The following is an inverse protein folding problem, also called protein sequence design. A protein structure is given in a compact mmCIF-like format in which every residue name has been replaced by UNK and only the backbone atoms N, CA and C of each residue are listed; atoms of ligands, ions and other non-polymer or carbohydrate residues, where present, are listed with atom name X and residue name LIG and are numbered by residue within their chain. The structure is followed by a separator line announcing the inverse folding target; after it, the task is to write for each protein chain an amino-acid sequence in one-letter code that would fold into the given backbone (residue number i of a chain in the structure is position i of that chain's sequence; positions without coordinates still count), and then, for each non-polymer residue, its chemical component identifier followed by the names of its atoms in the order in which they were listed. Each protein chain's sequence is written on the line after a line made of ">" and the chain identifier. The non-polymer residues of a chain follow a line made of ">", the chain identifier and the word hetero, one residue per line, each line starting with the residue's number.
data_IF_656552333717
#
_entry.id   IF_656552333717
#
_cell.length_a   1.000
_cell.length_b   1.000
_cell.length_c   1.000
_cell.angle_alpha   90.00
_cell.angle_beta   90.00
_cell.angle_gamma   90.00
#
_symmetry.space_group_name_H-M   'P 1'
#
loop_
_entity.id
_entity.type
_entity.pdbx_description
1 polymer ?
#
# COMPACT_ATOMS: atom_id res chain seq x y z
N UNK A 1 22.27 7.16 8.09
CA UNK A 1 21.65 6.57 6.80
C UNK A 1 22.46 5.20 6.92
N UNK A 2 23.65 5.39 6.72
CA UNK A 2 24.26 3.94 6.21
C UNK A 2 23.81 2.84 6.95
N UNK A 3 23.37 2.77 8.57
CA UNK A 3 22.77 1.66 9.20
C UNK A 3 21.98 1.07 8.41
N UNK A 4 20.71 1.72 7.64
CA UNK A 4 19.38 1.03 7.21
C UNK A 4 19.87 0.08 5.95
N UNK A 5 20.54 0.69 5.62
CA UNK A 5 20.97 0.47 3.81
C UNK A 5 21.42 -1.14 4.16
N UNK A 6 22.34 -2.17 5.06
CA UNK A 6 22.75 -3.11 5.29
C UNK A 6 21.84 -4.22 5.68
N UNK A 7 21.09 -3.64 6.24
CA UNK A 7 19.30 -4.39 6.59
C UNK A 7 18.61 -4.64 5.61
N UNK A 8 18.85 -3.39 4.50
CA UNK A 8 17.55 -3.16 3.78
C UNK A 8 18.48 -4.33 2.61
N UNK A 9 19.84 -4.40 1.93
CA UNK A 9 20.20 -4.82 1.04
C UNK A 9 20.16 -6.93 1.57
N UNK A 10 20.82 -7.22 3.10
CA UNK A 10 20.82 -8.32 3.88
C UNK A 10 18.75 -8.70 3.13
N UNK A 11 18.09 -8.01 3.36
CA UNK A 11 16.74 -8.60 3.45
C UNK A 11 16.18 -9.40 1.88
N UNK A 12 16.83 -8.28 0.98
CA UNK A 12 16.38 -7.70 -0.17
C UNK A 12 17.68 -9.22 -0.76
N UNK A 13 18.78 -9.05 -0.37
CA UNK A 13 19.36 -10.36 -0.87
C UNK A 13 19.02 -11.88 -0.59
N UNK A 14 17.99 -11.80 0.59
CA UNK A 14 17.14 -12.87 0.87
C UNK A 14 16.23 -13.67 0.25
N UNK A 15 15.42 -12.68 -0.74
CA UNK A 15 14.50 -12.67 -1.94
C UNK A 15 13.27 -11.93 -1.26
N UNK A 16 13.68 -11.30 0.14
CA UNK A 16 12.09 -10.56 0.91
C UNK A 16 12.08 -8.45 0.55
N UNK A 17 10.83 -8.24 0.85
CA UNK A 17 11.06 -7.30 0.61
C UNK A 17 11.15 -6.40 2.25
N UNK A 18 12.00 -5.14 2.38
CA UNK A 18 12.29 -4.63 3.84
C UNK A 18 11.01 -3.17 4.07
N UNK A 19 9.67 -3.26 4.50
CA UNK A 19 8.47 -3.11 4.38
C UNK A 19 8.80 -1.60 5.83
N UNK A 20 9.83 -2.12 6.76
CA UNK A 20 9.58 -0.98 7.43
C UNK A 20 10.81 -1.40 8.81
N UNK A 21 11.58 -0.53 8.88
CA UNK A 21 12.40 -0.83 10.18
C UNK A 21 12.80 0.48 10.64
N UNK A 22 12.12 -0.17 12.37
CA UNK A 22 11.92 1.08 13.34
C UNK A 22 12.62 0.67 14.37
N UNK A 23 13.20 1.76 15.28
CA UNK A 23 14.11 1.42 16.55
C UNK A 23 13.26 2.18 17.77
N UNK A 24 13.01 1.31 18.71
CA UNK A 24 11.96 1.89 19.67
C UNK A 24 12.95 1.75 20.91
N UNK A 25 11.82 2.11 21.94
CA UNK A 25 13.08 2.39 23.28
C UNK A 25 13.90 0.73 23.77
N UNK A 26 14.98 1.01 24.98
CA UNK A 26 15.43 0.36 25.40
C UNK A 26 16.47 -0.73 23.91
N UNK A 27 16.40 -0.54 22.77
CA UNK A 27 17.83 -0.62 22.32
C UNK A 27 16.58 -1.94 21.16
N UNK A 28 15.22 -1.77 21.18
CA UNK A 28 14.72 -2.59 19.96
C UNK A 28 14.61 -2.15 18.25
N UNK A 29 15.02 -3.36 18.26
CA UNK A 29 15.11 -3.29 16.45
C UNK A 29 14.13 -3.91 15.97
N UNK A 30 12.83 -3.60 15.25
CA UNK A 30 12.01 -4.17 14.83
C UNK A 30 12.30 -4.01 13.13
N UNK A 31 11.64 -4.70 12.54
CA UNK A 31 12.11 -5.18 10.88
C UNK A 31 11.01 -5.94 10.34
N UNK A 32 9.89 -5.57 9.56
CA UNK A 32 8.81 -5.92 9.12
C UNK A 32 9.44 -5.99 7.53
N UNK A 33 9.30 -7.47 7.46
CA UNK A 33 9.45 -7.98 5.97
C UNK A 33 7.90 -8.78 5.40
N UNK A 34 8.51 -8.59 4.09
CA UNK A 34 7.45 -8.69 2.72
C UNK A 34 7.60 -10.01 1.73
N UNK A 35 6.85 -10.55 1.03
CA UNK A 35 7.20 -11.45 0.07
C UNK A 35 7.07 -10.68 -1.13
N UNK A 36 7.73 -10.57 -2.23
CA UNK A 36 7.68 -9.66 -3.43
C UNK A 36 6.35 -10.39 -4.36
N UNK A 37 5.89 -11.52 -4.11
CA UNK A 37 5.10 -12.26 -5.27
C UNK A 37 3.63 -12.36 -4.58
N UNK A 38 3.52 -11.92 -3.47
CA UNK A 38 2.06 -11.46 -2.98
C UNK A 38 2.13 -12.26 -1.73
N UNK A 39 2.46 -13.54 -1.71
CA UNK A 39 2.21 -14.76 -0.60
C UNK A 39 2.66 -14.26 0.97
N UNK A 40 1.95 -15.14 1.81
CA UNK A 40 2.01 -14.83 3.52
C UNK A 40 3.58 -15.11 3.58
N UNK A 41 4.43 -14.18 3.65
CA UNK A 41 5.03 -14.57 5.08
C UNK A 41 5.15 -15.70 6.11
N UNK A 42 5.79 -16.57 6.09
CA UNK A 42 5.88 -17.46 7.34
C UNK A 42 6.59 -17.44 8.72
N UNK A 43 6.66 -17.93 9.56
CA UNK A 43 7.00 -18.05 11.25
C UNK A 43 8.68 -18.36 10.36
N UNK A 44 8.74 -19.21 9.99
CA UNK A 44 10.27 -20.23 8.97
C UNK A 44 11.02 -18.82 8.57
N UNK A 45 10.14 -18.23 7.42
CA UNK A 45 10.50 -16.94 6.89
C UNK A 45 11.07 -15.75 7.76
N UNK A 46 10.07 -15.29 8.51
CA UNK A 46 11.05 -14.64 10.06
C UNK A 46 12.21 -14.94 10.98
N UNK A 47 12.38 -16.32 10.82
CA UNK A 47 13.24 -17.52 11.60
C UNK A 47 14.71 -16.84 10.92
N UNK A 48 14.58 -17.69 9.28
CA UNK A 48 15.21 -17.24 8.50
C UNK A 48 16.15 -15.80 8.33
N UNK A 49 15.59 -15.02 8.33
CA UNK A 49 15.47 -13.54 8.08
C UNK A 49 16.29 -12.98 9.18
N UNK A 50 15.86 -13.44 10.64
CA UNK A 50 16.24 -12.97 11.75
C UNK A 50 17.51 -13.38 12.19
N UNK A 51 17.75 -14.70 11.54
CA UNK A 51 19.01 -15.41 11.41
C UNK A 51 20.28 -14.41 10.82
N UNK A 52 19.73 -14.34 9.95
CA UNK A 52 20.76 -13.74 8.82
C UNK A 52 21.32 -12.31 9.50
N UNK A 53 20.53 -11.71 9.81
CA UNK A 53 20.75 -10.68 10.48
C UNK A 53 21.76 -9.79 11.76
N UNK A 54 21.15 -11.17 12.41
CA UNK A 54 22.11 -11.12 13.64
C UNK A 54 23.41 -11.20 13.05
N UNK A 55 24.20 -12.35 11.99
CA UNK A 55 25.14 -12.02 11.54
C UNK A 55 25.64 -10.61 10.97
N UNK A 56 24.86 -10.30 10.23
CA UNK A 56 25.17 -8.75 9.38
C UNK A 56 25.46 -8.06 10.49
N UNK A 57 24.44 -7.56 10.69
CA UNK A 57 24.27 -6.78 12.20
C UNK A 57 25.38 -6.98 13.10
N UNK A 58 25.91 -8.01 14.00
CA UNK A 58 27.17 -8.49 14.46
C UNK A 58 28.53 -7.57 13.74
N UNK A 59 28.72 -7.77 12.35
CA UNK A 59 29.77 -7.71 11.32
C UNK A 59 29.97 -6.03 11.06
N UNK A 60 28.87 -5.63 10.80
CA UNK A 60 28.82 -4.20 10.50
C UNK A 60 28.71 -3.15 12.76
N UNK A 61 28.81 -4.28 13.13
CA UNK A 61 28.99 -3.25 15.05
C UNK A 61 27.69 -2.73 15.55
N UNK A 62 26.19 -3.04 14.95
CA UNK A 62 25.46 -2.08 15.01
C UNK A 62 24.81 -2.47 16.28
N UNK A 63 24.85 -1.90 16.98
CA UNK A 63 24.34 -2.06 18.39
C UNK A 63 23.10 -1.87 18.72
N UNK A 64 22.25 -3.27 19.28
CA UNK A 64 20.63 -3.31 19.34
C UNK A 64 20.85 -4.38 20.10
N UNK A 65 19.67 -4.20 21.51
CA UNK A 65 19.36 -5.24 22.94
C UNK A 65 18.42 -6.21 22.05
N UNK A 66 17.52 -6.08 21.14
CA UNK A 66 16.47 -7.06 20.88
C UNK A 66 16.28 -6.70 19.25
N UNK A 67 16.57 -8.18 18.54
CA UNK A 67 15.78 -8.01 17.57
C UNK A 67 14.39 -8.67 17.46
N UNK A 68 13.55 -7.76 16.70
CA UNK A 68 11.91 -8.72 15.89
C UNK A 68 11.98 -8.92 14.59
N UNK A 69 11.81 -9.93 14.21
CA UNK A 69 11.63 -9.47 12.44
C UNK A 69 10.05 -10.63 12.13
N UNK A 70 9.36 -9.56 11.93
CA UNK A 70 7.87 -9.81 11.99
C UNK A 70 7.57 -9.63 9.91
N UNK A 71 6.42 -10.00 9.63
CA UNK A 71 5.41 -9.91 8.55
C UNK A 71 4.47 -8.51 8.88
N UNK A 72 3.86 -8.09 8.17
CA UNK A 72 2.80 -6.89 8.28
C UNK A 72 1.48 -7.56 8.51
N UNK A 73 1.19 -8.40 8.47
CA UNK A 73 0.20 -9.21 8.97
C UNK A 73 -0.94 -9.41 7.77
N UNK A 74 -2.02 -9.10 8.19
CA UNK A 74 -3.40 -9.18 7.34
C UNK A 74 -3.68 -7.77 6.59
N UNK A 75 -2.55 -6.69 7.64
CA UNK A 75 -3.36 -4.99 7.09
C UNK A 75 -2.21 -4.54 6.64
N UNK A 76 -1.68 -4.85 5.17
CA UNK A 76 -0.71 -4.76 4.89
C UNK A 76 -0.28 -3.35 3.91
N UNK A 77 0.32 -2.04 4.70
CA UNK A 77 0.56 -1.18 3.97
C UNK A 77 1.14 -1.02 2.73
N UNK A 78 1.10 -0.22 2.32
CA UNK A 78 1.31 0.43 1.16
C UNK A 78 2.08 1.46 0.98
N UNK A 79 3.34 1.30 0.64
CA UNK A 79 4.85 2.38 1.07
C UNK A 79 5.31 2.41 -0.04
N UNK A 80 5.79 1.78 -0.80
CA UNK A 80 7.11 1.50 -1.51
C UNK A 80 5.75 1.65 -3.07
N UNK A 81 6.65 2.89 -4.02
CA UNK A 81 6.74 2.84 -4.79
C UNK A 81 5.99 1.51 -5.91
N UNK A 82 6.46 0.40 -5.86
CA UNK A 82 6.49 -0.86 -6.54
C UNK A 82 5.07 -1.35 -6.18
N UNK A 83 4.67 -0.90 -4.89
CA UNK A 83 3.35 -1.28 -4.27
C UNK A 83 1.95 -1.23 -5.06
N UNK A 84 2.34 0.58 -5.27
CA UNK A 84 1.08 0.75 -6.09
C UNK A 84 0.58 -0.01 -7.30
N UNK A 85 2.10 -0.37 -7.88
CA UNK A 85 1.75 -1.02 -9.20
C UNK A 85 1.45 -2.02 -8.93
N UNK A 86 2.04 -2.92 -7.96
CA UNK A 86 1.52 -4.68 -7.58
C UNK A 86 -0.10 -4.87 -6.96
N UNK A 87 -0.46 -3.57 -6.13
CA UNK A 87 -1.73 -3.89 -5.68
C UNK A 87 -2.86 -3.16 -6.19
N UNK A 88 -2.76 -2.17 -7.29
CA UNK A 88 -3.80 -1.88 -8.23
C UNK A 88 -4.75 -2.48 -8.47
N UNK A 89 -5.81 -2.61 -8.49
CA UNK A 89 -7.25 -3.27 -8.54
C UNK A 89 -7.77 -3.87 -7.13
N UNK A 90 -6.86 -3.77 -6.05
CA UNK A 90 -7.19 -4.24 -4.75
C UNK A 90 -7.79 -3.37 -3.88
N UNK A 91 -8.74 -3.42 -2.66
CA UNK A 91 -9.55 -3.01 -2.03
C UNK A 91 -8.20 -2.29 -1.39
N UNK A 92 -8.08 -0.50 -0.29
CA UNK A 92 -7.46 -0.30 0.47
C UNK A 92 -7.86 0.72 1.28
N UNK A 93 -7.48 0.51 2.33
CA UNK A 93 -7.82 2.02 3.41
C UNK A 93 -6.95 3.12 3.54
N UNK A 94 -7.47 4.31 2.86
CA UNK A 94 -6.70 5.15 3.00
C UNK A 94 -6.92 6.29 4.58
N UNK A 95 -6.10 6.25 5.59
CA UNK A 95 -5.79 7.42 6.12
C UNK A 95 -5.21 8.58 6.23
N UNK A 96 -6.31 9.90 5.79
CA UNK A 96 -5.07 10.83 5.55
C UNK A 96 -4.89 12.02 6.64
N UNK A 97 -3.61 12.93 7.17
CA UNK A 97 -3.61 13.51 7.83
C UNK A 97 -4.25 14.36 7.87
N UNK A 98 -4.69 15.31 7.37
CA UNK A 98 -5.97 16.36 6.79
C UNK A 98 -7.30 15.83 6.70
N UNK A 99 -8.69 15.94 7.22
CA UNK A 99 -9.89 15.88 7.22
C UNK A 99 -9.89 16.23 5.61
N UNK A 100 -10.57 15.20 4.38
CA UNK A 100 -11.11 15.76 3.33
C UNK A 100 -12.39 15.77 3.54
N UNK A 101 -13.40 16.55 2.85
CA UNK A 101 -14.72 16.92 3.34
C UNK A 101 -15.23 15.92 4.55
N UNK A 102 -15.12 16.68 5.42
CA UNK A 102 -15.39 16.46 6.80
C UNK A 102 -15.07 14.76 7.51
N UNK A 103 -14.08 14.28 6.59
CA UNK A 103 -13.86 12.51 7.36
C UNK A 103 -12.00 12.41 7.17
N UNK A 104 -11.19 11.43 7.65
CA UNK A 104 -10.08 11.43 7.25
C UNK A 104 -9.79 10.05 6.88
N UNK A 105 -10.83 8.52 6.61
CA UNK A 105 -10.53 7.39 6.81
C UNK A 105 -11.35 7.37 5.28
N UNK A 106 -11.08 6.70 3.91
CA UNK A 106 -11.20 6.38 2.95
C UNK A 106 -10.79 4.84 2.67
N UNK A 107 -12.33 4.21 1.91
CA UNK A 107 -12.08 2.65 1.55
C UNK A 107 -12.02 2.87 0.09
N UNK A 108 -11.53 2.29 -0.50
CA UNK A 108 -11.93 2.27 -2.47
C UNK A 108 -10.68 1.04 -2.82
N UNK A 109 -11.13 0.86 -3.84
CA UNK A 109 -10.15 0.01 -4.82
C UNK A 109 -9.27 1.29 -5.85
N UNK A 110 -7.84 0.42 -5.28
CA UNK A 110 -6.58 1.24 -5.89
C UNK A 110 -6.57 1.10 -7.10
N UNK A 111 -6.45 2.66 -7.78
CA UNK A 111 -6.06 2.84 -9.30
C UNK A 111 -4.79 2.39 -9.76
N UNK A 112 -4.12 1.87 -11.08
CA UNK A 112 -2.62 1.97 -11.18
C UNK A 112 -2.75 3.15 -11.51
N UNK A 113 -1.61 3.67 -11.54
CA UNK A 113 -0.26 4.67 -11.17
C UNK A 113 -0.43 5.42 -13.29
N UNK A 114 -1.04 6.34 -13.45
CA UNK A 114 -1.32 6.24 -14.32
C UNK A 114 -0.23 7.22 -14.71
N UNK A 115 0.67 6.21 -15.86
CA UNK A 115 1.60 6.54 -16.68
C UNK A 115 1.43 8.08 -17.44
N UNK A 116 2.16 9.20 -17.18
CA UNK A 116 2.16 9.92 -17.92
C UNK A 116 3.11 9.61 -19.58
N UNK A 117 2.02 9.44 -20.85
CA UNK A 117 2.48 8.67 -21.74
C UNK A 117 3.89 8.79 -22.31
N UNK A 118 4.57 7.66 -22.45
CA UNK A 118 5.69 7.84 -22.63
C UNK A 118 6.54 8.46 -23.85
N UNK A 119 6.83 9.38 -23.80
CA UNK A 119 7.62 9.89 -25.01
C UNK A 119 8.70 10.51 -24.10
N UNK A 120 9.74 9.51 -24.70
CA UNK A 120 11.00 9.22 -24.25
C UNK A 120 12.45 10.69 -24.33
N UNK A 121 12.64 10.87 -22.83
CA UNK A 121 14.02 10.75 -22.67
C UNK A 121 14.59 10.61 -21.15
N UNK A 122 15.51 10.11 -21.22
CA UNK A 122 16.12 9.53 -20.13
C UNK A 122 16.64 11.11 -19.06
N UNK A 123 15.42 11.56 -18.37
CA UNK A 123 15.87 12.41 -17.00
C UNK A 123 14.74 11.48 -16.20
N UNK A 124 14.57 11.15 -15.08
CA UNK A 124 13.21 10.77 -14.16
C UNK A 124 12.87 12.05 -13.80
N UNK A 125 11.78 12.78 -14.22
CA UNK A 125 11.36 13.51 -14.29
C UNK A 125 10.33 13.35 -12.65
N UNK A 126 11.03 14.16 -11.57
CA UNK A 126 10.25 14.35 -10.28
C UNK A 126 8.83 14.74 -10.22
N UNK A 127 8.17 14.09 -9.48
CA UNK A 127 6.86 14.25 -8.94
C UNK A 127 5.70 15.15 -9.70
N UNK A 128 5.11 14.66 -10.41
CA UNK A 128 3.79 14.30 -10.64
C UNK A 128 3.08 13.35 -10.84
N UNK A 129 2.03 13.06 -9.81
CA UNK A 129 0.86 11.87 -9.81
C UNK A 129 0.89 11.54 -9.07
N UNK A 130 -0.56 12.59 -8.20
CA UNK A 130 -1.56 11.72 -6.52
C UNK A 130 -2.05 10.19 -7.51
N UNK A 131 -2.08 9.21 -5.87
CA UNK A 131 -2.83 8.34 -6.00
C UNK A 131 -4.16 8.38 -6.03
N UNK A 132 -4.70 7.30 -6.49
CA UNK A 132 -6.38 7.61 -6.50
C UNK A 132 -7.32 6.17 -6.11
N UNK A 133 -7.86 6.60 -5.59
CA UNK A 133 -8.81 5.15 -5.19
C UNK A 133 -10.23 5.57 -5.36
N UNK A 134 -10.73 4.79 -6.28
CA UNK A 134 -12.75 4.73 -6.50
C UNK A 134 -13.59 3.77 -5.59
N UNK A 135 -14.64 4.26 -5.56
CA UNK A 135 -15.47 3.64 -4.52
C UNK A 135 -17.05 3.65 -4.89
N UNK A 136 -17.66 2.85 -5.84
CA UNK A 136 -19.26 2.80 -5.67
C UNK A 136 -19.54 1.33 -4.73
N UNK A 137 -20.66 1.22 -4.75
CA UNK A 137 -21.37 -0.05 -3.61
C UNK A 137 -20.80 -1.61 -4.46
N UNK A 138 -21.00 -1.65 -5.64
CA UNK A 138 -20.34 -2.57 -6.53
C UNK A 138 -19.15 -2.76 -7.14
N UNK A 139 -18.12 -1.71 -6.75
CA UNK A 139 -16.89 -1.82 -6.62
C UNK A 139 -15.94 -2.69 -5.66
N UNK A 140 -16.66 -2.25 -4.56
CA UNK A 140 -16.30 -2.57 -3.40
C UNK A 140 -16.79 -3.94 -3.09
N UNK A 141 -18.17 -4.59 -3.60
CA UNK A 141 -18.33 -5.91 -3.78
C UNK A 141 -17.44 -6.79 -4.69
N UNK A 142 -17.00 -6.08 -5.94
CA UNK A 142 -16.20 -6.80 -6.87
C UNK A 142 -14.60 -6.84 -6.16
N UNK A 143 -14.43 -5.73 -5.56
CA UNK A 143 -12.59 -6.35 -5.01
C UNK A 143 -12.35 -6.84 -3.96
N UNK A 144 -14.01 -7.52 -3.09
CA UNK A 144 -13.88 -8.10 -2.03
C UNK A 144 -13.74 -9.80 -2.71
N UNK A 145 -14.26 -10.13 -4.19
CA UNK A 145 -13.87 -10.93 -4.75
C UNK A 145 -12.54 -11.30 -5.47
N UNK A 146 -11.77 -10.44 -5.26
CA UNK A 146 -10.43 -10.57 -5.99
C UNK A 146 -9.57 -11.22 -5.16
N UNK A 147 -8.73 -12.35 -5.78
CA UNK A 147 -7.45 -12.75 -4.80
C UNK A 147 -6.44 -12.04 -5.10
N UNK A 148 -5.41 -11.75 -4.48
CA UNK A 148 -3.85 -11.53 -4.17
C UNK A 148 -3.18 -12.37 -5.60
N UNK A 149 -2.47 -11.92 -6.73
CA UNK A 149 -1.60 -12.82 -7.55
C UNK A 149 -2.93 -13.03 -8.71
N UNK A 150 -4.13 -12.77 -9.13
CA UNK A 150 -5.16 -13.04 -10.20
C UNK A 150 -4.38 -12.11 -11.20
N UNK A 151 -4.82 -13.03 -12.38
CA UNK A 151 -4.39 -12.65 -13.96
C UNK A 151 -4.49 -11.35 -14.03
N UNK A 152 -3.49 -10.16 -14.57
CA UNK A 152 -3.34 -8.88 -14.91
C UNK A 152 -4.86 -8.60 -15.76
N UNK A 153 -5.64 -8.18 -15.50
CA UNK A 153 -6.85 -7.03 -15.84
C UNK A 153 -6.61 -6.32 -16.85
N UNK A 154 -7.21 -6.32 -18.22
CA UNK A 154 -6.49 -5.02 -19.22
C UNK A 154 -7.03 -4.03 -18.86
N UNK A 155 -6.15 -3.01 -19.48
CA UNK A 155 -6.92 -1.64 -18.76
C UNK A 155 -8.24 -1.24 -19.60
N UNK A 156 -9.48 -0.87 -18.83
CA UNK A 156 -10.52 -0.63 -19.32
C UNK A 156 -10.75 1.29 -19.87
N UNK A 157 -10.20 1.52 -20.38
CA UNK A 157 -10.26 2.88 -21.58
C UNK A 157 -11.24 3.90 -20.79
N UNK A 158 -11.25 4.73 -20.10
CA UNK A 158 -12.05 5.76 -19.67
C UNK A 158 -12.97 6.57 -20.81
N UNK A 159 -14.00 6.68 -20.72
CA UNK A 159 -14.71 7.21 -21.67
C UNK A 159 -14.78 8.75 -21.76
N UNK A 160 -14.76 9.72 -22.80
CA UNK A 160 -14.17 11.16 -22.50
C UNK A 160 -15.22 12.11 -21.71
N UNK A 161 -14.83 13.07 -21.02
CA UNK A 161 -14.86 13.47 -20.25
C UNK A 161 -15.45 14.87 -21.21
N UNK A 162 -16.80 15.19 -20.93
CA UNK A 162 -17.47 16.70 -21.34
C UNK A 162 -17.07 17.73 -20.15
N UNK A 163 -16.10 19.08 -20.38
CA UNK A 163 -15.50 19.91 -19.29
C UNK A 163 -17.32 20.67 -18.66
N UNK A 164 -17.29 20.96 -17.67
CA UNK A 164 -17.66 22.02 -17.02
C UNK A 164 -16.86 22.76 -15.94
N UNK A 165 -17.29 24.02 -15.39
CA UNK A 165 -16.29 25.39 -14.79
C UNK A 165 -16.61 25.49 -13.01
N UNK A 166 -16.17 25.68 -12.55
CA UNK A 166 -16.35 25.36 -11.05
C UNK A 166 -17.61 26.43 -10.27
N UNK A 167 -18.22 26.38 -9.09
CA UNK A 167 -18.17 27.31 -8.10
C UNK A 167 -19.05 25.97 -7.17
N UNK A 168 -18.45 26.54 -5.70
CA UNK A 168 -18.68 27.33 -4.91
C UNK A 168 -19.95 27.50 -3.66
N UNK A 169 -18.79 26.52 -2.63
CA UNK A 169 -19.44 26.82 -1.16
C UNK A 169 -20.46 26.18 -0.62
N UNK A 170 -20.10 25.56 0.88
CA UNK A 170 -20.99 25.36 1.94
C UNK A 170 -22.28 24.53 1.87
N UNK A 171 -22.30 23.49 3.13
CA UNK A 171 -23.18 23.17 3.87
C UNK A 171 -23.98 21.88 3.45
N UNK A 172 -23.97 21.00 4.68
CA UNK A 172 -25.31 20.59 4.87
C UNK A 172 -25.01 18.64 5.03
N UNK A 173 -25.03 17.59 5.58
CA UNK A 173 -25.38 16.77 5.92
C UNK A 173 -26.99 16.97 5.76
N UNK A 174 -28.29 15.71 6.08
CA UNK A 174 -27.87 14.77 6.27
C UNK A 174 -28.95 13.59 4.83
N UNK A 175 -28.75 12.29 5.23
CA UNK A 175 -29.78 11.25 5.27
C UNK A 175 -29.99 10.29 4.59
N UNK A 176 -30.34 8.88 4.45
CA UNK A 176 -30.43 7.76 4.41
C UNK A 176 -31.71 7.87 2.80
N UNK A 177 -30.85 7.32 1.60
CA UNK A 177 -31.96 6.32 0.95
C UNK A 177 -31.91 6.77 -0.81
N UNK A 178 -31.77 6.20 -1.40
CA UNK A 178 -32.05 6.18 -2.99
C UNK A 178 -31.21 6.17 -3.42
N UNK A 179 -30.19 5.23 -4.31
CA UNK A 179 -29.71 4.68 -5.56
C UNK A 179 -29.99 5.61 -6.71
N UNK A 180 -28.35 6.55 -7.43
CA UNK A 180 -27.67 6.63 -8.06
C UNK A 180 -26.28 6.25 -7.85
N UNK A 181 -26.01 5.43 -8.81
CA UNK A 181 -24.34 5.05 -8.36
C UNK A 181 -23.14 6.01 -8.65
N UNK A 182 -23.09 7.03 -7.71
CA UNK A 182 -22.00 8.23 -7.72
C UNK A 182 -20.59 7.18 -7.50
N UNK A 183 -20.24 7.14 -8.63
CA UNK A 183 -18.54 6.91 -8.67
C UNK A 183 -17.71 7.70 -7.35
N UNK A 184 -17.36 7.64 -6.48
CA UNK A 184 -16.44 8.82 -6.06
C UNK A 184 -15.33 8.92 -6.12
N UNK A 185 -14.50 9.32 -6.02
CA UNK A 185 -13.00 9.69 -5.90
C UNK A 185 -11.90 10.23 -5.25
N UNK A 186 -11.05 9.51 -4.87
CA UNK A 186 -10.38 10.56 -4.09
C UNK A 186 -9.03 10.78 -4.87
N UNK A 187 -8.15 11.54 -4.98
CA UNK A 187 -6.72 11.77 -5.19
C UNK A 187 -6.22 12.49 -4.22
N UNK A 188 -5.03 11.32 -3.83
CA UNK A 188 -4.03 11.76 -3.07
C UNK A 188 -2.90 11.68 -2.99
N UNK A 189 -1.67 12.47 -2.43
CA UNK A 189 -0.27 12.66 -2.72
C UNK A 189 0.35 11.53 -1.08
N UNK A 190 1.76 11.03 -1.17
CA UNK A 190 2.11 10.33 -0.03
C UNK A 190 2.38 11.58 0.77
N UNK A 191 2.43 13.01 0.45
CA UNK A 191 2.18 13.71 1.73
C UNK A 191 1.22 13.49 2.55
N UNK A 192 -0.06 13.82 1.98
CA UNK A 192 -1.25 13.90 2.42
C UNK A 192 -2.06 12.40 2.82
N UNK A 193 -1.21 11.58 2.41
CA UNK A 193 -1.65 9.98 3.36
C UNK A 193 -0.67 10.07 4.47
N UNK A 194 -1.58 9.86 5.68
CA UNK A 194 -0.86 9.37 7.29
C UNK A 194 -0.61 7.72 6.84
N UNK A 195 -1.58 6.75 6.43
CA UNK A 195 -0.53 5.44 6.02
C UNK A 195 -1.94 5.24 5.00
N UNK A 196 -1.69 4.18 4.25
CA UNK A 196 -2.40 3.00 3.17
C UNK A 196 -2.40 1.53 3.28
N UNK A 197 -3.25 1.11 3.82
CA UNK A 197 -3.24 -0.55 3.90
C UNK A 197 -4.22 -0.98 3.36
N UNK A 198 -3.83 -2.76 2.72
CA UNK A 198 -4.74 -3.41 2.07
C UNK A 198 -5.82 -3.41 3.01
N UNK A 199 -7.29 -4.02 2.56
CA UNK A 199 -8.34 -4.65 3.32
C UNK A 199 -8.28 -6.28 2.74
N UNK A 200 -7.73 -6.92 3.81
CA UNK A 200 -7.40 -8.23 3.55
C UNK A 200 -8.78 -9.23 2.78
N UNK A 201 -8.83 -9.41 2.23
CA UNK A 201 -9.83 -10.64 1.53
C UNK A 201 -9.85 -11.56 2.15
N UNK A 202 -10.77 -11.85 3.38
CA UNK A 202 -10.54 -13.03 4.15
C UNK A 202 -11.46 -14.16 3.48
N UNK A 203 -10.99 -14.86 2.38
CA UNK A 203 -11.98 -16.14 2.52
C UNK A 203 -11.91 -17.54 3.24
N UNK A 204 -12.51 -17.43 4.51
CA UNK A 204 -12.55 -18.11 5.86
C UNK A 204 -12.77 -19.91 5.72
N UNK A 205 -13.44 -20.04 4.04
CA UNK A 205 -13.09 -21.40 3.75
C UNK A 205 -11.68 -22.12 3.63
N UNK A 206 -11.53 -22.80 4.93
CA UNK A 206 -10.27 -23.56 5.11
C UNK A 206 -9.95 -24.89 4.47
N UNK A 207 -9.30 -24.21 3.17
CA UNK A 207 -8.66 -24.80 2.03
C UNK A 207 -6.68 -24.37 2.71
N UNK A 208 -6.18 -25.71 2.91
CA UNK A 208 -5.23 -25.13 2.85
C UNK A 208 -4.40 -24.47 1.56
N UNK A 209 -3.66 -23.47 1.54
CA UNK A 209 -3.17 -22.86 0.84
C UNK A 209 -2.34 -23.63 -0.32
#
# INVERSE_FOLDING_TARGET
>A
MQKTEIIETTVRGMGYACVEIAWASAGLLRITIDRPDGEFVTVDDCERVTRQLQYALEVEGLDYRRLEVSSPGLDRLVRLPDDWQRFAGLEVEVTLRAPYRGRKKYRGVLQAPTAAAVGGSAEAPAQADGYVIVWDDALLAAAAAAKPGGKKLKAAKPAAAKKAKPAGADGGAPGANGATGDVHELRFSMAEAREVRLVPVLDFRGRKL
#
